data_IF_768878004938
#
_entry.id   IF_768878004938
#
_cell.length_a   1.000
_cell.length_b   1.000
_cell.length_c   1.000
_cell.angle_alpha   90.00
_cell.angle_beta   90.00
_cell.angle_gamma   90.00
#
_symmetry.space_group_name_H-M   'P 1'
#
loop_
_entity.id
_entity.type
_entity.pdbx_description
1 polymer ?
#
# COMPACT_ATOMS: atom_id res chain seq x y z
N UNK A 1 40.22 26.32 -10.19
CA UNK A 1 39.86 27.67 -9.87
C UNK A 1 39.32 28.19 -8.67
N UNK A 2 38.81 29.19 -7.78
CA UNK A 2 38.26 29.59 -6.96
C UNK A 2 36.84 30.14 -7.63
N UNK A 3 35.96 29.80 -7.41
CA UNK A 3 34.44 30.51 -7.65
C UNK A 3 34.40 31.58 -6.94
N UNK A 4 33.80 33.04 -7.84
CA UNK A 4 34.03 33.94 -7.22
C UNK A 4 32.28 34.59 -6.70
N UNK A 5 32.29 35.06 -5.62
CA UNK A 5 30.71 34.95 -5.24
C UNK A 5 30.16 36.29 -6.11
N UNK A 6 30.82 37.36 -6.55
CA UNK A 6 30.10 38.58 -7.48
C UNK A 6 29.61 37.45 -8.94
N UNK A 7 30.59 36.95 -9.40
CA UNK A 7 30.26 35.87 -10.85
C UNK A 7 29.05 35.11 -10.65
N UNK A 8 29.04 34.32 -9.46
CA UNK A 8 27.51 33.55 -9.21
C UNK A 8 26.54 34.40 -8.70
N UNK A 9 26.31 35.28 -8.40
CA UNK A 9 25.40 36.58 -8.53
C UNK A 9 25.14 37.00 -9.50
N UNK A 10 26.03 37.16 -10.26
CA UNK A 10 26.02 38.20 -11.87
C UNK A 10 25.12 36.56 -13.12
N UNK A 11 25.87 35.47 -12.76
CA UNK A 11 24.72 34.68 -13.55
C UNK A 11 23.25 34.10 -12.79
N UNK A 12 23.42 34.33 -11.60
CA UNK A 12 21.78 34.08 -10.57
C UNK A 12 20.64 35.53 -11.49
N UNK A 13 20.90 36.43 -11.60
CA UNK A 13 20.20 37.63 -12.00
C UNK A 13 19.78 37.17 -13.72
N UNK A 14 21.14 36.87 -14.07
CA UNK A 14 20.90 36.63 -15.72
C UNK A 14 20.02 35.44 -16.25
N UNK A 15 20.60 34.10 -15.54
CA UNK A 15 19.54 33.32 -16.09
C UNK A 15 19.93 32.14 -14.77
N UNK A 16 18.98 32.94 -13.10
CA UNK A 16 18.55 32.11 -12.30
C UNK A 16 17.80 30.97 -12.36
N UNK A 17 16.46 31.24 -13.12
CA UNK A 17 15.78 30.18 -13.14
C UNK A 17 15.89 29.33 -14.20
N UNK A 18 17.05 29.19 -14.96
CA UNK A 18 17.79 28.11 -15.85
C UNK A 18 19.07 27.81 -14.96
N UNK A 19 19.23 27.74 -13.67
CA UNK A 19 19.84 27.03 -12.48
C UNK A 19 21.84 27.94 -13.51
N UNK A 20 22.04 28.60 -14.35
CA UNK A 20 23.25 28.85 -14.25
C UNK A 20 24.42 29.43 -13.42
N UNK A 21 24.36 29.64 -12.23
CA UNK A 21 24.69 29.72 -11.33
C UNK A 21 25.24 28.65 -10.73
N UNK A 22 24.56 27.39 -10.30
CA UNK A 22 24.63 26.02 -9.82
C UNK A 22 25.55 25.46 -10.86
N UNK A 23 25.33 25.38 -12.71
CA UNK A 23 26.72 24.74 -13.08
C UNK A 23 27.92 25.28 -12.70
N UNK A 24 28.30 26.82 -12.63
CA UNK A 24 29.20 27.67 -12.11
C UNK A 24 29.58 26.78 -10.90
N UNK A 25 28.76 26.54 -10.28
CA UNK A 25 29.11 25.84 -8.92
C UNK A 25 29.60 24.60 -8.94
N UNK A 26 29.61 24.24 -10.40
CA UNK A 26 29.55 22.60 -10.48
C UNK A 26 28.15 21.26 -9.22
N UNK A 27 27.25 21.96 -9.13
CA UNK A 27 26.37 20.96 -8.93
C UNK A 27 24.96 20.66 -9.81
N UNK A 28 25.61 19.67 -10.48
CA UNK A 28 24.81 19.61 -11.46
C UNK A 28 23.37 19.36 -11.98
N UNK A 29 23.29 18.57 -10.63
CA UNK A 29 21.47 18.03 -10.08
C UNK A 29 20.85 19.07 -9.61
N UNK A 30 21.19 19.86 -8.59
CA UNK A 30 20.69 21.18 -9.02
C UNK A 30 20.52 22.51 -9.80
N UNK A 31 21.08 22.14 -10.85
CA UNK A 31 21.05 22.58 -12.47
C UNK A 31 19.81 22.39 -12.93
N UNK A 32 19.91 20.50 -13.38
CA UNK A 32 19.11 20.03 -14.01
C UNK A 32 17.60 20.08 -13.21
N UNK A 33 17.63 19.98 -11.91
CA UNK A 33 16.03 20.70 -11.15
C UNK A 33 15.53 21.76 -11.49
N UNK A 34 16.48 23.10 -11.31
CA UNK A 34 16.43 24.18 -11.85
C UNK A 34 15.65 24.54 -13.30
N UNK A 35 16.27 23.89 -14.06
CA UNK A 35 16.05 23.71 -15.60
C UNK A 35 14.75 23.12 -15.87
N UNK A 36 13.91 22.40 -15.10
CA UNK A 36 13.17 22.03 -15.03
C UNK A 36 11.99 21.55 -14.49
N UNK A 37 12.29 22.86 -13.54
CA UNK A 37 10.73 23.38 -12.56
C UNK A 37 10.91 24.69 -12.82
N UNK A 38 11.90 25.45 -13.68
CA UNK A 38 11.83 26.88 -13.70
C UNK A 38 12.32 27.52 -12.28
N UNK A 39 13.18 27.48 -12.00
CA UNK A 39 13.61 28.24 -10.91
C UNK A 39 13.02 28.06 -9.79
N UNK A 40 13.09 26.08 -9.53
CA UNK A 40 11.98 25.37 -8.08
C UNK A 40 10.75 26.32 -7.89
N UNK A 41 10.20 26.12 -8.77
CA UNK A 41 8.58 26.62 -9.01
C UNK A 41 8.48 28.01 -8.47
N UNK A 42 9.72 29.29 -9.15
CA UNK A 42 10.08 30.59 -8.85
C UNK A 42 10.33 30.50 -7.35
N UNK A 43 9.88 29.72 -6.13
CA UNK A 43 10.52 29.80 -4.85
C UNK A 43 11.40 29.57 -4.57
N UNK A 44 12.11 28.33 -5.24
CA UNK A 44 13.48 27.99 -5.04
C UNK A 44 14.97 29.35 -5.87
N UNK A 45 14.28 29.71 -7.12
CA UNK A 45 14.91 30.91 -7.31
C UNK A 45 15.51 32.44 -6.18
N UNK A 46 14.09 32.49 -6.00
CA UNK A 46 14.22 33.66 -4.50
C UNK A 46 14.70 32.93 -3.19
N UNK A 47 15.00 31.75 -2.91
CA UNK A 47 15.61 31.14 -2.11
C UNK A 47 16.85 31.12 -2.32
N UNK A 48 18.04 30.94 -3.00
CA UNK A 48 18.98 30.87 -3.53
C UNK A 48 19.62 32.08 -3.37
N UNK A 49 18.96 33.24 -3.43
CA UNK A 49 19.59 34.62 -3.21
C UNK A 49 20.44 34.34 -1.71
N UNK A 50 19.86 34.19 -0.89
CA UNK A 50 20.08 34.12 0.26
C UNK A 50 21.07 32.93 0.70
N UNK A 51 21.08 31.70 -0.21
CA UNK A 51 22.17 30.03 0.12
C UNK A 51 23.09 30.61 -0.84
N UNK A 52 23.12 31.63 -2.17
CA UNK A 52 25.00 31.43 -2.47
C UNK A 52 25.65 31.90 -2.04
N UNK A 53 26.14 32.65 -0.68
CA UNK A 53 27.13 32.45 -0.09
C UNK A 53 27.96 31.05 0.56
N UNK A 54 26.51 30.32 0.79
CA UNK A 54 27.18 29.09 1.44
C UNK A 54 27.48 28.16 0.01
N UNK A 55 26.87 28.01 -0.87
CA UNK A 55 26.85 27.15 -2.17
C UNK A 55 28.33 27.76 -2.69
N UNK A 56 29.07 29.01 -2.78
CA UNK A 56 30.44 29.01 -3.19
C UNK A 56 31.72 29.03 -1.80
N UNK A 57 31.13 29.13 -0.66
CA UNK A 57 32.31 28.41 0.36
C UNK A 57 32.19 26.84 0.47
N UNK A 58 30.99 26.66 -0.53
CA UNK A 58 31.25 24.42 -0.48
C UNK A 58 31.78 23.98 -1.78
N UNK A 59 31.64 25.13 -2.83
CA UNK A 59 32.55 24.58 -4.08
C UNK A 59 33.61 24.77 -3.93
N UNK A 60 34.44 26.22 -3.32
CA UNK A 60 35.79 26.39 -2.55
C UNK A 60 36.14 25.39 -1.41
N UNK A 61 35.67 24.58 -0.84
CA UNK A 61 36.18 24.14 0.20
C UNK A 61 36.69 22.53 -0.44
N UNK A 62 38.05 22.47 -0.45
CA UNK A 62 38.24 20.99 -1.06
C UNK A 62 38.45 20.16 0.10
N UNK A 63 37.86 19.29 0.34
CA UNK A 63 37.85 18.12 1.02
C UNK A 63 39.50 17.32 1.45
N UNK A 64 40.61 17.00 0.24
CA UNK A 64 41.70 16.86 0.08
C UNK A 64 42.61 17.72 -0.04
N UNK A 65 42.72 18.82 1.19
CA UNK A 65 43.79 19.82 0.92
C UNK A 65 43.73 20.26 2.64
N UNK A 66 42.70 20.09 3.29
CA UNK A 66 42.91 20.51 5.20
C UNK A 66 41.82 19.57 5.84
N UNK A 67 42.77 18.56 6.54
CA UNK A 67 42.16 17.88 7.48
C UNK A 67 41.32 18.05 8.54
N UNK A 68 40.56 19.33 8.18
CA UNK A 68 39.91 20.51 8.99
C UNK A 68 38.64 20.17 9.24
N UNK A 69 38.04 19.08 10.17
CA UNK A 69 36.75 18.95 10.52
C UNK A 69 36.00 20.61 10.03
N UNK A 70 34.67 20.54 9.56
CA UNK A 70 33.71 21.96 9.21
C UNK A 70 33.40 22.49 10.68
N UNK A 71 33.35 24.23 10.84
CA UNK A 71 33.41 24.72 11.51
C UNK A 71 31.29 24.29 11.58
N UNK A 72 31.08 23.65 12.53
CA UNK A 72 29.37 23.82 13.43
C UNK A 72 28.02 25.03 12.83
N UNK A 73 28.48 24.67 11.44
CA UNK A 73 26.97 25.77 10.55
C UNK A 73 26.04 25.10 10.92
N UNK A 74 25.45 26.07 11.59
CA UNK A 74 24.13 26.46 12.13
C UNK A 74 23.28 26.46 11.45
N UNK A 75 22.44 24.40 11.45
CA UNK A 75 22.00 24.32 10.40
C UNK A 75 20.18 24.82 10.16
N UNK A 76 20.17 25.58 9.37
CA UNK A 76 18.94 26.16 9.44
C UNK A 76 17.71 24.85 8.86
N UNK A 77 16.44 24.84 9.60
CA UNK A 77 16.00 23.65 9.42
C UNK A 77 16.25 22.73 9.11
N UNK A 78 15.29 21.47 9.48
CA UNK A 78 15.54 20.18 9.08
C UNK A 78 15.61 19.86 7.74
N UNK A 79 16.79 19.89 7.02
CA UNK A 79 17.03 19.71 5.59
C UNK A 79 16.60 18.85 4.94
N UNK A 80 16.58 18.29 5.82
CA UNK A 80 15.12 16.48 5.32
C UNK A 80 13.91 16.64 4.94
N UNK A 81 13.13 17.74 5.90
CA UNK A 81 11.44 18.12 5.54
C UNK A 81 11.27 18.95 4.22
N UNK A 82 12.11 19.64 3.83
CA UNK A 82 11.80 20.53 2.79
C UNK A 82 12.78 19.80 1.65
N UNK A 83 13.49 18.93 1.75
CA UNK A 83 14.04 17.48 0.52
C UNK A 83 12.80 16.96 0.77
N UNK A 84 12.32 16.55 1.59
CA UNK A 84 11.13 15.67 1.23
C UNK A 84 9.91 16.40 0.77
N UNK A 85 9.64 17.28 0.98
CA UNK A 85 8.44 18.04 0.73
C UNK A 85 8.80 18.24 -0.63
N UNK A 86 9.76 18.73 -1.25
CA UNK A 86 10.50 18.82 -2.57
C UNK A 86 10.33 17.46 -3.52
N UNK A 87 10.57 16.20 -2.94
CA UNK A 87 10.72 15.22 -3.81
C UNK A 87 9.31 15.39 -4.29
N UNK A 88 8.36 15.14 -3.24
CA UNK A 88 6.47 14.86 -3.73
C UNK A 88 6.10 16.17 -4.46
N UNK A 89 6.69 17.15 -4.53
CA UNK A 89 6.50 18.53 -5.25
C UNK A 89 6.94 18.12 -6.84
N UNK A 90 8.28 17.96 -6.77
CA UNK A 90 8.76 17.02 -8.27
C UNK A 90 8.27 15.89 -8.67
N UNK A 91 7.97 15.04 -7.90
CA UNK A 91 7.80 13.75 -8.21
C UNK A 91 5.81 14.06 -8.68
N UNK A 92 5.39 14.48 -8.13
CA UNK A 92 3.76 14.75 -9.09
C UNK A 92 4.14 15.69 -10.05
N UNK A 93 4.73 16.52 -10.34
CA UNK A 93 4.91 17.22 -11.38
C UNK A 93 5.34 16.63 -12.42
N UNK A 94 6.36 15.82 -12.08
CA UNK A 94 6.94 14.61 -13.68
C UNK A 94 5.65 13.91 -13.93
N UNK A 95 5.17 13.52 -13.02
CA UNK A 95 3.79 12.53 -12.89
C UNK A 95 2.77 13.30 -13.61
N UNK A 96 2.74 14.74 -13.57
CA UNK A 96 1.86 15.56 -14.23
C UNK A 96 2.09 15.86 -15.58
N UNK A 97 3.40 15.83 -15.96
CA UNK A 97 3.94 16.11 -17.30
C UNK A 97 3.38 15.37 -18.12
N UNK A 98 3.57 13.96 -17.63
CA UNK A 98 3.69 12.53 -18.14
C UNK A 98 2.36 12.26 -18.38
N UNK A 99 1.28 12.15 -17.60
CA UNK A 99 -0.13 12.31 -17.53
C UNK A 99 -0.28 12.97 -18.67
N UNK A 100 0.04 14.51 -18.77
CA UNK A 100 -0.54 15.30 -20.10
C UNK A 100 0.06 14.95 -21.14
N UNK A 101 1.45 14.57 -21.57
CA UNK A 101 1.90 14.57 -22.58
C UNK A 101 2.15 13.01 -22.86
N UNK A 102 1.93 12.07 -22.15
CA UNK A 102 2.19 10.15 -22.63
C UNK A 102 1.31 9.65 -22.36
N UNK A 103 -0.13 9.95 -21.90
CA UNK A 103 -0.96 8.99 -21.65
C UNK A 103 -1.50 7.90 -22.28
N UNK A 104 -0.86 8.32 -23.69
CA UNK A 104 -1.51 7.31 -24.82
C UNK A 104 -0.66 6.31 -24.98
N UNK A 105 0.36 6.43 -24.44
CA UNK A 105 0.97 5.11 -24.65
C UNK A 105 0.75 3.87 -23.91
N UNK A 106 0.91 2.93 -24.61
CA UNK A 106 0.66 1.06 -23.65
C UNK A 106 1.08 1.16 -22.29
N UNK A 107 1.08 0.43 -21.76
CA UNK A 107 1.18 0.01 -20.41
C UNK A 107 1.67 1.63 -19.62
N UNK A 108 1.27 2.92 -20.19
CA UNK A 108 1.52 4.27 -19.44
C UNK A 108 1.36 3.79 -17.64
N UNK A 109 0.19 3.62 -17.22
CA UNK A 109 0.60 3.80 -15.83
C UNK A 109 1.52 2.56 -15.13
N UNK A 110 1.85 1.50 -15.61
CA UNK A 110 2.69 0.53 -15.14
C UNK A 110 3.81 0.75 -14.84
N UNK A 111 4.78 0.86 -16.22
CA UNK A 111 5.86 2.00 -16.46
C UNK A 111 6.09 3.14 -16.87
N UNK A 112 5.85 3.73 -17.86
CA UNK A 112 5.98 5.02 -17.64
C UNK A 112 5.98 6.25 -17.13
N UNK A 113 4.75 5.95 -16.13
CA UNK A 113 4.33 6.82 -15.11
C UNK A 113 5.43 7.00 -13.71
N UNK A 114 5.43 5.61 -12.98
CA UNK A 114 6.21 5.06 -12.04
C UNK A 114 7.59 5.89 -12.46
N UNK A 115 8.41 5.33 -13.69
CA UNK A 115 9.55 5.75 -14.12
C UNK A 115 9.57 7.67 -14.10
N UNK A 116 8.63 8.15 -14.76
CA UNK A 116 8.76 9.76 -14.90
C UNK A 116 8.78 10.24 -13.24
N UNK A 117 7.69 10.05 -12.54
CA UNK A 117 7.42 10.18 -11.07
C UNK A 117 9.03 9.85 -10.16
N UNK A 118 9.60 8.92 -10.64
CA UNK A 118 10.70 8.44 -9.88
C UNK A 118 12.02 9.05 -10.13
N UNK A 119 12.19 9.73 -11.28
CA UNK A 119 12.74 10.01 -12.02
C UNK A 119 12.96 11.49 -11.22
N UNK A 120 11.99 12.36 -11.25
CA UNK A 120 11.78 13.32 -10.17
C UNK A 120 11.95 13.44 -8.72
N UNK A 121 12.08 12.22 -8.37
CA UNK A 121 11.66 11.84 -6.20
C UNK A 121 13.44 11.71 -6.91
N UNK A 122 14.37 11.34 -7.43
CA UNK A 122 15.43 11.02 -7.59
C UNK A 122 16.27 12.21 -8.02
N UNK A 123 15.76 13.24 -9.25
CA UNK A 123 16.45 14.63 -8.88
C UNK A 123 16.90 15.32 -7.58
N UNK A 124 15.52 15.37 -6.66
CA UNK A 124 15.65 16.06 -5.65
C UNK A 124 16.15 15.57 -4.81
N UNK A 125 16.47 13.92 -4.23
CA UNK A 125 17.00 12.91 -3.50
C UNK A 125 18.67 13.49 -4.11
N UNK A 126 18.88 13.68 -5.43
CA UNK A 126 20.07 13.83 -5.26
C UNK A 126 20.76 15.20 -5.24
N UNK A 127 20.84 15.94 -4.94
CA UNK A 127 20.66 17.04 -4.63
C UNK A 127 21.23 17.54 -3.51
N UNK A 128 22.40 17.93 -3.79
CA UNK A 128 23.88 18.17 -2.04
C UNK A 128 24.68 16.73 -2.19
N UNK A 129 24.90 16.89 -1.17
CA UNK A 129 26.16 15.57 -1.10
C UNK A 129 25.14 14.05 -0.98
N UNK A 130 24.27 13.81 -0.06
CA UNK A 130 24.01 13.09 -0.08
C UNK A 130 22.71 12.48 -1.45
N UNK A 131 23.36 11.16 -2.07
CA UNK A 131 22.58 10.94 -3.11
C UNK A 131 21.98 9.88 -2.69
N UNK A 132 20.90 9.30 -3.19
CA UNK A 132 20.09 7.85 -3.11
C UNK A 132 20.41 7.08 -4.15
N UNK A 133 19.80 5.50 -4.27
CA UNK A 133 19.84 4.62 -4.88
C UNK A 133 18.91 4.86 -6.27
N UNK A 134 19.73 5.32 -7.23
CA UNK A 134 18.23 5.39 -8.53
C UNK A 134 17.52 3.93 -8.60
N UNK A 135 18.29 2.82 -8.73
CA UNK A 135 17.40 1.80 -8.84
C UNK A 135 16.41 1.43 -8.05
N UNK A 136 16.43 1.34 -6.45
CA UNK A 136 15.76 1.33 -5.10
C UNK A 136 14.32 2.47 -5.36
N UNK A 137 14.93 3.58 -5.59
CA UNK A 137 14.02 4.77 -6.22
C UNK A 137 12.99 4.08 -7.15
N UNK A 138 13.16 4.02 -8.35
CA UNK A 138 12.84 3.54 -9.10
C UNK A 138 11.63 2.10 -9.12
N UNK A 139 12.43 1.10 -8.51
CA UNK A 139 11.88 -0.10 -8.23
C UNK A 139 10.71 -0.30 -6.70
N UNK A 140 10.93 1.43 -6.52
CA UNK A 140 9.34 1.14 -5.62
C UNK A 140 8.65 1.95 -5.92
N UNK A 141 9.09 2.97 -7.14
CA UNK A 141 7.84 3.36 -7.53
C UNK A 141 7.24 2.92 -8.83
N UNK A 142 7.80 1.58 -9.00
CA UNK A 142 7.10 0.89 -9.96
C UNK A 142 5.90 -0.51 -9.25
N UNK A 143 6.68 -0.82 -8.04
CA UNK A 143 5.80 -1.87 -6.53
C UNK A 143 4.43 -0.64 -6.73
N UNK A 144 4.82 0.79 -6.27
CA UNK A 144 3.83 1.71 -5.74
C UNK A 144 2.45 1.49 -7.33
N UNK A 145 3.03 1.92 -8.07
CA UNK A 145 2.40 2.24 -9.51
C UNK A 145 0.81 1.18 -9.54
N UNK A 146 1.88 -0.10 -9.50
CA UNK A 146 1.26 -1.68 -10.20
C UNK A 146 -0.39 -1.67 -8.88
N UNK A 147 -0.59 -0.97 -7.40
CA UNK A 147 -1.28 -0.61 -6.79
C UNK A 147 -2.41 0.25 -7.07
N UNK A 148 -2.19 1.47 -7.51
CA UNK A 148 -2.37 2.48 -7.87
C UNK A 148 -2.89 2.84 -9.63
N UNK A 149 -3.27 1.49 -10.11
CA UNK A 149 -3.12 1.62 -11.57
C UNK A 149 -4.45 1.98 -12.00
N UNK A 150 -4.26 2.68 -13.43
CA UNK A 150 -5.44 3.50 -14.01
C UNK A 150 -6.12 4.77 -13.12
N UNK A 151 -5.34 4.94 -11.63
CA UNK A 151 -6.14 6.34 -11.02
C UNK A 151 -4.80 7.35 -11.69
N UNK A 152 -4.96 8.52 -11.52
CA UNK A 152 -4.96 10.31 -12.12
C UNK A 152 -4.55 10.58 -11.09
N UNK A 153 -4.66 10.27 -9.50
CA UNK A 153 -4.05 10.64 -8.79
C UNK A 153 -2.60 9.67 -7.93
N UNK A 154 -2.45 8.59 -8.73
CA UNK A 154 -1.34 7.87 -8.67
C UNK A 154 -0.04 8.49 -8.16
N UNK A 155 0.22 9.45 -9.04
CA UNK A 155 1.63 10.29 -8.68
C UNK A 155 2.13 10.81 -7.59
N UNK A 156 0.83 11.07 -6.90
CA UNK A 156 1.23 11.45 -5.05
C UNK A 156 1.75 10.24 -3.96
N UNK A 157 0.96 8.55 -4.40
CA UNK A 157 1.39 7.75 -3.35
C UNK A 157 3.04 6.96 -4.08
N UNK A 158 3.18 7.18 -5.33
CA UNK A 158 4.11 6.81 -5.91
C UNK A 158 5.29 7.96 -5.45
N UNK A 159 4.75 9.02 -5.33
CA UNK A 159 5.92 10.62 -5.15
C UNK A 159 6.87 9.93 -3.79
N UNK A 160 5.29 9.79 -2.81
CA UNK A 160 5.41 9.33 -1.28
C UNK A 160 6.49 8.09 -0.96
N UNK A 161 6.33 7.15 -1.72
CA UNK A 161 7.30 5.80 -1.50
C UNK A 161 8.55 6.06 -2.22
N UNK A 162 8.30 6.58 -3.04
CA UNK A 162 9.99 6.97 -4.16
C UNK A 162 10.57 7.28 -2.96
N UNK A 163 10.64 8.30 -1.88
CA UNK A 163 11.27 9.04 -0.85
C UNK A 163 12.43 8.20 0.22
N UNK A 164 13.83 8.41 -0.06
CA UNK A 164 14.57 7.61 0.36
C UNK A 164 14.62 7.88 2.60
N UNK A 165 13.29 8.48 3.08
CA UNK A 165 12.84 8.50 4.15
C UNK A 165 12.14 7.29 4.54
N UNK A 166 10.98 6.85 3.54
CA UNK A 166 10.10 6.27 3.64
C UNK A 166 9.89 5.04 3.22
N UNK A 167 11.09 4.85 2.14
CA UNK A 167 11.03 3.51 1.46
C UNK A 167 11.26 2.37 2.30
N UNK A 168 11.66 2.27 3.52
CA UNK A 168 11.57 1.05 4.49
C UNK A 168 9.58 1.22 5.02
N UNK A 169 9.52 2.00 5.58
CA UNK A 169 7.98 2.51 5.65
C UNK A 169 7.06 2.22 4.86
N UNK A 170 7.10 2.66 3.33
CA UNK A 170 6.69 2.32 2.55
C UNK A 170 6.28 1.03 2.21
N UNK A 171 7.71 0.14 1.75
CA UNK A 171 7.91 -1.49 1.77
C UNK A 171 6.85 -1.89 2.92
N UNK A 172 7.30 -2.06 4.01
CA UNK A 172 6.43 -2.49 5.23
C UNK A 172 5.09 -1.98 4.69
N UNK A 173 4.59 -0.92 4.75
CA UNK A 173 2.98 -0.56 4.67
C UNK A 173 2.54 -1.25 3.37
N UNK A 174 3.44 -1.54 2.15
CA UNK A 174 2.73 -2.33 0.42
C UNK A 174 2.75 -3.68 1.20
N UNK A 175 4.08 -4.42 1.85
CA UNK A 175 3.95 -5.55 2.14
C UNK A 175 2.87 -6.20 2.93
N UNK A 176 1.98 -4.84 3.85
CA UNK A 176 1.17 -5.48 4.67
C UNK A 176 -0.30 -5.10 4.00
N UNK A 177 -0.55 -4.14 3.45
CA UNK A 177 -1.81 -3.49 2.89
C UNK A 177 -1.93 -3.93 1.57
N UNK A 178 -1.14 -4.94 0.65
CA UNK A 178 -1.30 -5.55 -0.67
C UNK A 178 -1.58 -6.69 -0.57
N UNK A 179 -1.43 -7.62 0.76
CA UNK A 179 -2.37 -9.14 1.01
C UNK A 179 -3.63 -8.82 1.49
N UNK A 180 -3.91 -7.66 2.47
CA UNK A 180 -5.35 -7.30 2.78
C UNK A 180 -6.07 -6.66 1.93
N UNK A 181 -5.51 -5.43 1.00
CA UNK A 181 -6.28 -5.74 -0.14
C UNK A 181 -6.75 -6.46 -0.81
N UNK A 182 -5.72 -7.28 -1.46
CA UNK A 182 -6.13 -8.32 -2.12
C UNK A 182 -7.24 -9.34 -1.90
N UNK A 183 -6.77 -9.84 -0.19
CA UNK A 183 -8.43 -10.62 0.29
C UNK A 183 -9.20 -9.94 0.44
N UNK A 184 -9.54 -8.74 0.79
CA UNK A 184 -10.74 -7.67 0.54
C UNK A 184 -11.15 -7.61 -0.86
N UNK A 185 -10.69 -7.65 -1.33
CA UNK A 185 -11.63 -7.51 -3.07
C UNK A 185 -11.82 -8.72 -3.69
N UNK A 186 -10.89 -9.62 -3.25
CA UNK A 186 -11.20 -11.12 -4.34
C UNK A 186 -11.85 -12.30 -3.55
N UNK A 187 -11.57 -12.02 -1.98
CA UNK A 187 -12.83 -13.05 -1.54
C UNK A 187 -13.06 -12.27 -0.27
N UNK A 188 -14.02 -11.72 -0.44
CA UNK A 188 -15.10 -10.35 0.88
C UNK A 188 -15.62 -11.44 1.84
N UNK A 189 -16.78 -11.96 1.34
CA UNK A 189 -17.03 -13.04 2.28
C UNK A 189 -16.31 -13.89 3.48
N UNK A 190 -15.10 -14.66 2.75
CA UNK A 190 -14.04 -15.58 3.89
C UNK A 190 -13.33 -14.25 4.07
N UNK A 191 -13.21 -13.17 4.07
CA UNK A 191 -11.93 -12.28 5.00
C UNK A 191 -13.14 -12.05 5.98
N UNK A 192 -14.12 -11.62 5.65
CA UNK A 192 -15.28 -10.75 6.89
C UNK A 192 -15.59 -11.92 7.58
N UNK A 193 -15.75 -13.09 7.74
CA UNK A 193 -16.26 -14.43 8.39
C UNK A 193 -14.16 -14.71 9.45
N UNK A 194 -13.52 -14.69 8.65
CA UNK A 194 -11.76 -14.51 9.05
C UNK A 194 -12.25 -13.75 10.33
N UNK A 195 -11.71 -12.10 10.14
CA UNK A 195 -11.95 -11.22 10.71
C UNK A 195 -13.39 -10.83 12.09
N UNK A 196 -14.58 -11.45 11.57
CA UNK A 196 -15.64 -11.64 12.48
C UNK A 196 -14.82 -12.94 13.53
N UNK A 197 -14.67 -13.95 13.09
CA UNK A 197 -13.98 -14.94 13.96
C UNK A 197 -12.81 -14.65 14.80
N UNK A 198 -11.98 -14.23 13.89
CA UNK A 198 -10.92 -13.15 15.19
C UNK A 198 -11.57 -12.12 16.51
N UNK A 199 -12.23 -11.37 15.88
CA UNK A 199 -12.61 -10.62 16.90
C UNK A 199 -13.65 -11.13 17.58
N UNK A 200 -14.24 -12.20 17.33
CA UNK A 200 -15.22 -12.98 18.29
C UNK A 200 -14.25 -13.76 19.72
N UNK A 201 -13.23 -14.48 19.06
CA UNK A 201 -12.70 -15.36 19.95
C UNK A 201 -10.97 -14.24 20.61
N UNK A 202 -10.96 -13.14 20.43
CA UNK A 202 -10.46 -12.04 20.89
C UNK A 202 -11.10 -11.73 22.27
N UNK A 203 -12.94 -11.33 22.01
CA UNK A 203 -13.99 -10.95 22.90
C UNK A 203 -14.07 -11.92 23.93
N UNK A 204 -13.81 -13.26 23.69
CA UNK A 204 -14.14 -14.60 24.21
C UNK A 204 -13.14 -15.06 25.00
N UNK A 205 -11.81 -14.54 24.65
CA UNK A 205 -10.55 -14.67 25.37
C UNK A 205 -11.03 -13.92 27.08
N UNK A 206 -11.83 -12.75 26.92
CA UNK A 206 -12.26 -11.69 28.29
C UNK A 206 -12.94 -11.98 28.91
N UNK A 207 -13.64 -13.63 28.96
CA UNK A 207 -14.99 -13.94 29.25
C UNK A 207 -15.13 -14.31 30.67
N UNK A 208 -14.09 -13.96 31.55
CA UNK A 208 -13.86 -13.60 32.88
C UNK A 208 -13.99 -12.36 33.15
N UNK A 209 -13.69 -11.65 32.64
CA UNK A 209 -13.73 -10.05 33.02
C UNK A 209 -14.66 -9.09 31.90
N UNK A 210 -16.11 -9.50 32.49
CA UNK A 210 -17.49 -9.26 31.75
C UNK A 210 -17.63 -8.08 31.31
N UNK A 211 -16.75 -7.51 32.41
CA UNK A 211 -16.82 -5.40 32.27
C UNK A 211 -15.78 -5.09 31.42
N UNK A 212 -14.62 -6.01 31.11
CA UNK A 212 -13.47 -5.71 30.48
C UNK A 212 -14.30 -6.01 29.03
N UNK A 213 -14.96 -6.79 28.65
CA UNK A 213 -15.40 -7.14 27.46
C UNK A 213 -16.72 -6.51 26.93
N UNK A 214 -17.31 -5.75 27.47
CA UNK A 214 -17.95 -4.95 27.32
C UNK A 214 -17.56 -3.68 27.13
N UNK A 215 -16.46 -3.24 27.47
CA UNK A 215 -15.43 -2.29 27.18
C UNK A 215 -15.06 -2.26 25.65
N UNK A 216 -14.17 -3.76 25.17
CA UNK A 216 -13.93 -3.68 23.87
C UNK A 216 -15.03 -3.56 22.96
N UNK A 217 -15.99 -4.56 23.02
CA UNK A 217 -17.00 -4.11 22.62
C UNK A 217 -17.75 -2.81 21.98
N UNK A 218 -17.92 -1.84 23.26
CA UNK A 218 -17.95 -0.39 23.09
C UNK A 218 -16.96 -0.15 22.33
N UNK A 219 -15.72 -0.20 22.33
CA UNK A 219 -14.55 0.47 21.28
C UNK A 219 -14.72 -0.03 20.43
N UNK A 220 -14.63 -1.53 19.79
CA UNK A 220 -14.94 -1.77 19.09
C UNK A 220 -16.13 -1.80 17.96
N UNK A 221 -17.02 -0.91 18.84
CA UNK A 221 -18.31 -0.46 17.80
C UNK A 221 -18.38 1.29 17.44
N UNK A 222 -17.41 1.93 17.94
CA UNK A 222 -17.01 3.14 18.52
C UNK A 222 -17.14 3.69 16.92
N UNK A 223 -16.62 3.17 16.14
CA UNK A 223 -16.53 3.86 14.57
C UNK A 223 -17.64 3.73 14.02
N UNK A 224 -18.78 2.51 14.04
CA UNK A 224 -19.72 2.08 13.75
C UNK A 224 -21.21 3.54 13.48
N UNK A 225 -20.90 3.47 15.38
CA UNK A 225 -21.69 4.64 16.19
C UNK A 225 -21.51 5.70 16.02
N UNK A 226 -20.13 6.15 15.50
CA UNK A 226 -19.57 7.65 15.24
C UNK A 226 -20.10 7.68 13.63
N UNK A 227 -20.08 6.86 12.89
CA UNK A 227 -20.33 6.66 11.51
C UNK A 227 -21.97 7.14 11.23
N UNK A 228 -22.96 6.20 12.01
CA UNK A 228 -24.47 6.23 12.24
C UNK A 228 -24.88 8.02 12.76
N UNK A 229 -24.40 8.38 13.90
CA UNK A 229 -24.17 9.60 13.83
C UNK A 229 -24.56 10.80 13.16
N UNK A 230 -23.25 10.89 12.46
CA UNK A 230 -22.87 11.92 11.43
C UNK A 230 -23.49 11.37 10.72
N UNK A 231 -24.09 10.17 9.87
CA UNK A 231 -24.96 10.02 8.84
C UNK A 231 -26.44 10.14 8.79
N UNK A 232 -26.89 10.30 10.19
CA UNK A 232 -28.42 9.94 10.59
C UNK A 232 -28.71 8.40 10.40
N UNK A 233 -28.14 7.60 10.64
CA UNK A 233 -28.75 6.02 10.18
C UNK A 233 -29.16 5.88 12.04
N UNK A 234 -30.29 5.67 11.88
CA UNK A 234 -30.67 4.74 13.40
C UNK A 234 -29.92 3.29 13.97
N UNK A 235 -29.42 3.71 15.28
CA UNK A 235 -29.28 2.13 15.66
C UNK A 235 -29.85 1.04 15.64
N UNK A 236 -30.18 0.34 14.71
CA UNK A 236 -30.86 -0.90 14.20
C UNK A 236 -29.92 -2.20 14.93
N UNK A 237 -30.26 -2.46 16.17
CA UNK A 237 -29.73 -3.12 17.00
C UNK A 237 -30.28 -4.76 16.57
N UNK A 238 -32.09 -4.34 15.94
CA UNK A 238 -32.46 -5.11 15.05
C UNK A 238 -32.14 -5.81 13.52
N UNK A 239 -30.81 -5.11 12.75
CA UNK A 239 -30.78 -5.25 11.52
C UNK A 239 -29.40 -5.67 11.99
N UNK A 240 -28.91 -5.74 12.96
CA UNK A 240 -27.27 -6.85 12.98
C UNK A 240 -27.79 -7.77 13.86
N UNK A 241 -28.76 -8.26 14.98
CA UNK A 241 -29.53 -9.12 15.19
C UNK A 241 -30.19 -9.64 13.70
N UNK A 242 -30.93 -9.37 13.15
CA UNK A 242 -31.08 -9.60 11.23
C UNK A 242 -29.77 -10.17 10.63
N UNK A 243 -28.76 -9.49 10.57
CA UNK A 243 -27.62 -9.68 9.83
C UNK A 243 -26.89 -10.68 10.52
N UNK A 244 -27.13 -11.13 11.83
CA UNK A 244 -26.36 -12.27 12.36
C UNK A 244 -27.31 -13.43 11.90
N UNK A 245 -28.65 -12.78 12.33
CA UNK A 245 -29.72 -14.15 12.12
C UNK A 245 -29.33 -14.60 10.52
N UNK A 246 -29.28 -14.17 9.18
CA UNK A 246 -28.87 -14.50 8.00
C UNK A 246 -27.85 -14.82 7.72
N UNK A 247 -26.55 -14.61 8.38
CA UNK A 247 -25.87 -15.12 8.78
C UNK A 247 -25.57 -16.73 9.06
N UNK A 248 -25.93 -16.78 10.52
CA UNK A 248 -25.66 -17.93 10.67
C UNK A 248 -27.08 -19.24 10.35
N UNK A 249 -28.13 -18.29 9.64
CA UNK A 249 -29.08 -19.22 8.97
C UNK A 249 -28.86 -19.93 7.58
N UNK A 250 -27.71 -18.46 7.05
CA UNK A 250 -27.50 -19.12 5.63
C UNK A 250 -26.41 -20.16 5.81
N UNK A 251 -25.22 -20.01 7.30
CA UNK A 251 -24.57 -20.87 7.44
C UNK A 251 -25.03 -21.99 7.74
N UNK A 252 -26.18 -22.35 8.72
CA UNK A 252 -26.79 -23.50 9.27
C UNK A 252 -27.82 -24.15 8.02
N UNK A 253 -27.93 -23.40 6.70
CA UNK A 253 -28.57 -23.74 5.30
C UNK A 253 -27.18 -24.68 4.60
N UNK A 254 -26.53 -24.05 4.77
CA UNK A 254 -24.93 -24.95 3.72
C UNK A 254 -24.80 -26.02 4.95
N UNK A 255 -24.88 -26.10 5.94
CA UNK A 255 -24.14 -27.27 6.59
C UNK A 255 -25.36 -28.55 6.25
N UNK A 256 -26.94 -27.72 6.58
CA UNK A 256 -27.59 -28.98 6.21
C UNK A 256 -28.13 -29.31 5.07
N UNK A 257 -27.68 -28.48 3.24
CA UNK A 257 -27.21 -29.07 2.30
C UNK A 257 -26.25 -30.00 2.15
N UNK A 258 -24.65 -29.41 2.46
CA UNK A 258 -23.63 -30.90 3.20
C UNK A 258 -24.12 -32.14 3.51
N UNK A 259 -24.61 -32.13 4.94
CA UNK A 259 -25.51 -33.29 5.54
C UNK A 259 -26.70 -34.08 4.01
N UNK A 260 -27.05 -33.37 3.59
CA UNK A 260 -27.86 -33.94 2.56
C UNK A 260 -27.68 -34.45 1.25
N UNK A 261 -26.32 -34.15 0.81
CA UNK A 261 -25.50 -34.46 -0.22
C UNK A 261 -24.89 -35.57 0.30
N UNK A 262 -24.08 -35.44 1.63
CA UNK A 262 -23.91 -37.07 1.61
C UNK A 262 -24.92 -37.67 1.98
N UNK A 263 -26.07 -37.85 1.89
CA UNK A 263 -27.05 -38.58 2.56
C UNK A 263 -27.06 -39.20 3.81
N UNK A 264 -26.48 -37.89 5.13
CA UNK A 264 -26.86 -38.41 6.66
C UNK A 264 -28.07 -37.15 7.13
N UNK A 265 -28.03 -37.73 8.34
CA UNK A 265 -29.19 -37.16 9.01
C UNK A 265 -28.23 -36.03 10.78
N UNK A 266 -29.09 -35.22 10.68
CA UNK A 266 -28.69 -33.43 11.33
C UNK A 266 -27.77 -33.55 12.21
N UNK A 267 -27.37 -35.00 12.94
CA UNK A 267 -26.48 -35.09 13.99
C UNK A 267 -24.98 -36.05 13.92
N UNK A 268 -25.08 -37.06 11.86
CA UNK A 268 -23.88 -37.61 11.91
C UNK A 268 -22.64 -37.12 12.32
N UNK A 269 -21.72 -38.06 13.08
CA UNK A 269 -20.39 -37.97 13.66
C UNK A 269 -19.42 -37.61 12.63
N UNK A 270 -18.15 -37.45 12.86
CA UNK A 270 -17.14 -36.93 12.04
C UNK A 270 -16.89 -38.46 10.90
N UNK A 271 -16.49 -39.68 12.39
CA UNK A 271 -16.62 -40.79 11.11
C UNK A 271 -17.22 -41.30 10.43
N UNK A 272 -19.30 -41.03 10.68
CA UNK A 272 -19.91 -41.37 9.78
C UNK A 272 -19.63 -40.15 8.12
N UNK A 273 -19.36 -39.25 8.54
CA UNK A 273 -18.79 -38.33 7.41
C UNK A 273 -17.68 -38.67 6.96
N UNK A 274 -16.96 -39.16 7.33
CA UNK A 274 -15.81 -39.88 6.10
C UNK A 274 -16.05 -41.00 5.78
N UNK A 275 -17.03 -41.89 6.45
CA UNK A 275 -17.00 -42.77 5.95
C UNK A 275 -18.43 -42.87 4.79
N UNK A 276 -19.06 -42.31 4.37
CA UNK A 276 -20.24 -41.81 3.59
C UNK A 276 -19.21 -41.10 2.11
N UNK A 277 -18.65 -40.47 2.81
CA UNK A 277 -17.53 -39.56 2.00
C UNK A 277 -17.13 -40.76 0.77
N UNK A 278 -16.69 -41.40 1.67
CA UNK A 278 -15.55 -42.52 1.02
C UNK A 278 -16.80 -43.76 0.17
N UNK A 279 -17.31 -43.96 0.58
CA UNK A 279 -18.30 -44.61 -0.21
C UNK A 279 -18.96 -43.94 -1.76
N UNK A 280 -19.51 -42.40 -1.73
CA UNK A 280 -20.21 -41.57 -2.69
C UNK A 280 -19.03 -41.19 -3.46
N UNK A 281 -17.51 -41.39 -2.95
CA UNK A 281 -16.49 -41.11 -3.74
C UNK A 281 -15.97 -42.04 -4.59
N UNK A 282 -16.49 -43.46 -4.05
CA UNK A 282 -16.16 -44.95 -5.22
C UNK A 282 -16.86 -44.81 -6.22
N UNK A 283 -18.55 -44.27 -5.82
CA UNK A 283 -19.14 -44.88 -7.05
C UNK A 283 -19.17 -43.64 -7.72
N UNK A 284 -19.19 -42.09 -7.46
CA UNK A 284 -19.45 -41.09 -8.31
C UNK A 284 -17.61 -40.75 -8.91
N UNK A 285 -16.84 -41.53 -8.62
CA UNK A 285 -15.48 -41.44 -9.57
C UNK A 285 -15.32 -41.55 -11.18
N UNK A 286 -14.88 -40.01 -11.33
CA UNK A 286 -15.12 -39.98 -12.77
C UNK A 286 -14.37 -41.23 -13.97
N UNK A 287 -13.39 -42.02 -13.00
CA UNK A 287 -12.68 -43.41 -14.30
C UNK A 287 -13.70 -44.30 -13.87
N UNK A 288 -14.57 -44.24 -13.08
CA UNK A 288 -15.46 -45.85 -12.84
C UNK A 288 -16.76 -45.73 -13.36
N UNK A 289 -16.67 -44.32 -14.19
CA UNK A 289 -18.35 -44.03 -14.81
C UNK A 289 -17.77 -42.89 -16.12
N UNK A 290 -17.19 -43.96 -17.19
CA UNK A 290 -16.56 -43.50 -18.34
C UNK A 290 -17.42 -43.07 -19.32
N UNK A 291 -18.85 -43.72 -19.49
CA UNK A 291 -19.98 -43.45 -20.20
C UNK A 291 -20.79 -42.36 -19.49
N UNK A 292 -20.56 -41.68 -18.39
CA UNK A 292 -21.67 -40.41 -17.70
C UNK A 292 -20.37 -39.40 -16.99
N UNK A 293 -19.50 -39.46 -17.35
CA UNK A 293 -18.28 -38.30 -16.65
C UNK A 293 -19.03 -37.31 -16.68
N UNK A 294 -19.26 -36.30 -16.96
CA UNK A 294 -19.95 -34.44 -16.67
C UNK A 294 -20.42 -34.78 -15.84
N UNK A 295 -21.49 -35.88 -15.74
CA UNK A 295 -22.72 -35.83 -14.26
C UNK A 295 -21.89 -36.05 -12.93
N UNK A 296 -20.77 -37.22 -13.26
CA UNK A 296 -19.63 -37.77 -12.06
C UNK A 296 -19.18 -36.78 -11.44
N UNK A 297 -18.58 -36.37 -12.52
CA UNK A 297 -17.76 -35.46 -12.43
C UNK A 297 -18.15 -33.96 -11.46
N UNK A 298 -19.39 -33.98 -12.21
CA UNK A 298 -20.46 -32.70 -11.49
C UNK A 298 -20.59 -33.58 -9.83
N UNK A 299 -21.00 -34.13 -9.38
CA UNK A 299 -21.89 -34.98 -8.27
C UNK A 299 -20.58 -35.46 -7.25
N UNK A 300 -19.16 -35.47 -8.08
CA UNK A 300 -18.01 -36.06 -7.39
C UNK A 300 -17.53 -34.37 -6.72
N UNK A 301 -17.70 -33.28 -7.35
CA UNK A 301 -17.22 -32.00 -6.89
C UNK A 301 -18.13 -31.60 -5.40
N UNK A 302 -19.57 -31.71 -5.82
CA UNK A 302 -20.51 -31.92 -4.79
C UNK A 302 -20.59 -32.41 -3.88
N UNK A 303 -19.79 -33.64 -3.55
CA UNK A 303 -19.50 -34.35 -2.16
C UNK A 303 -18.18 -34.31 -1.90
N UNK A 304 -17.41 -33.55 -2.53
CA UNK A 304 -15.99 -32.71 -1.89
C UNK A 304 -16.00 -31.44 -1.40
N UNK A 305 -16.90 -30.69 -1.96
CA UNK A 305 -17.59 -29.79 -1.16
C UNK A 305 -18.23 -29.31 0.22
N UNK A 306 -19.13 -30.37 0.32
CA UNK A 306 -19.84 -30.70 1.64
C UNK A 306 -18.98 -31.77 2.19
N UNK A 307 -18.05 -32.69 1.76
CA UNK A 307 -16.95 -33.15 3.05
C UNK A 307 -16.37 -31.95 3.51
N UNK A 308 -15.67 -31.12 3.02
CA UNK A 308 -14.75 -30.09 3.56
C UNK A 308 -15.08 -29.23 3.96
N UNK A 309 -16.63 -28.84 3.98
CA UNK A 309 -17.50 -27.91 5.06
C UNK A 309 -17.93 -28.54 6.07
N UNK A 310 -17.97 -30.03 5.89
CA UNK A 310 -18.72 -30.53 7.81
C UNK A 310 -17.39 -30.67 8.38
N UNK A 311 -16.09 -31.24 7.67
CA UNK A 311 -15.20 -31.13 8.40
C UNK A 311 -14.22 -30.47 8.92
N UNK A 312 -14.72 -28.81 8.28
CA UNK A 312 -14.71 -27.74 9.41
C UNK A 312 -15.04 -27.27 10.61
N UNK A 313 -16.55 -27.79 10.26
CA UNK A 313 -17.16 -27.64 11.18
C UNK A 313 -16.57 -28.11 12.58
N UNK A 314 -16.73 -29.87 12.48
CA UNK A 314 -15.89 -30.42 13.44
C UNK A 314 -14.40 -29.85 14.07
N UNK A 315 -13.55 -29.30 13.27
CA UNK A 315 -12.37 -28.78 13.73
C UNK A 315 -12.95 -27.48 14.48
N UNK A 316 -13.91 -26.88 13.96
CA UNK A 316 -13.93 -25.50 14.94
C UNK A 316 -14.90 -26.16 15.95
N UNK A 317 -15.57 -27.05 16.15
CA UNK A 317 -15.77 -27.64 17.08
C UNK A 317 -14.89 -28.16 18.63
N UNK A 318 -13.98 -28.95 18.08
CA UNK A 318 -12.81 -29.48 19.00
C UNK A 318 -11.73 -28.21 19.22
N UNK A 319 -11.73 -27.18 19.52
CA UNK A 319 -10.89 -26.15 19.41
C UNK A 319 -11.32 -25.47 20.64
N UNK A 320 -13.17 -25.69 20.84
CA UNK A 320 -13.44 -25.20 21.82
C UNK A 320 -13.31 -25.93 22.87
#
# INVERSE_FOLDING_TARGET
MAKKLIITYALWAMGGPLGLHHFYLARDSHAILWILTFGGFGIGWTRDFFRIPSYVREANHNPDKTGATPPNVTQPLPVGLIRFVGQICVGIYFGSVALISLSSLGYFYFLVLPLSVGAGVHLVSSVGQRSSDLQKTLLVCIITSSIFYGNRLSPLPISIAGSPRLYRLSLAVLAFYVPLGYSVFHNTTVTLYYIADCIAALLDFFWFFPWLKGVLEYCLLLPYRLLCAVTGGGFYEESWNKMLEIILNEYSKKELEALKVLSLTGEASLEEVTQSYRELAKVWHPDHNPKRQEEAQKRFIQIQEAYETLVKRYKAKWRR
#
